data_IF_874031509128
#
_entry.id   IF_874031509128
#
_cell.length_a   1.000
_cell.length_b   1.000
_cell.length_c   1.000
_cell.angle_alpha   90.00
_cell.angle_beta   90.00
_cell.angle_gamma   90.00
#
_symmetry.space_group_name_H-M   'P 1'
#
loop_
_entity.id
_entity.type
_entity.pdbx_description
1 polymer ?
#
# COMPACT_ATOMS: atom_id res chain seq x y z
N UNK A 1 32.32 -22.12 -39.45
CA UNK A 1 32.61 -20.86 -38.48
C UNK A 1 31.93 -20.35 -38.72
N UNK A 2 31.29 -19.72 -37.57
CA UNK A 2 30.19 -18.94 -37.01
C UNK A 2 30.53 -17.53 -37.02
N UNK A 3 29.52 -16.43 -37.06
CA UNK A 3 28.88 -15.29 -36.53
C UNK A 3 29.13 -14.13 -37.28
N UNK A 4 28.32 -12.86 -37.18
CA UNK A 4 27.89 -12.15 -36.16
C UNK A 4 26.54 -11.41 -36.82
N UNK A 5 25.50 -11.89 -36.36
CA UNK A 5 24.19 -11.18 -36.44
C UNK A 5 24.34 -9.54 -35.62
N UNK A 6 24.49 -9.09 -36.19
CA UNK A 6 23.97 -7.48 -35.68
C UNK A 6 23.09 -7.17 -34.91
N UNK A 7 22.90 -7.62 -33.43
CA UNK A 7 22.10 -6.51 -32.20
C UNK A 7 22.32 -5.15 -32.39
N UNK A 8 20.99 -5.11 -32.64
CA UNK A 8 20.50 -3.68 -32.74
C UNK A 8 20.61 -3.09 -31.80
N UNK A 9 21.44 -2.14 -30.51
CA UNK A 9 21.24 -2.19 -29.50
C UNK A 9 20.16 -0.69 -29.80
N UNK A 10 18.70 -0.97 -29.16
CA UNK A 10 17.88 -0.17 -28.78
C UNK A 10 18.11 0.35 -27.60
N UNK A 11 18.48 2.06 -27.50
CA UNK A 11 18.82 3.10 -26.43
C UNK A 11 16.86 2.76 -25.62
N UNK A 12 16.77 1.99 -24.67
CA UNK A 12 15.69 2.51 -23.94
C UNK A 12 15.54 3.74 -23.37
N UNK A 13 15.24 4.26 -23.55
CA UNK A 13 15.15 5.85 -22.71
C UNK A 13 14.43 5.53 -21.42
N UNK A 14 15.34 5.85 -20.83
CA UNK A 14 14.43 5.41 -18.99
C UNK A 14 13.32 6.38 -18.75
N UNK A 15 12.33 5.70 -18.60
CA UNK A 15 11.26 5.86 -18.32
C UNK A 15 10.76 7.09 -17.80
N UNK A 16 9.81 7.84 -17.90
CA UNK A 16 9.02 8.93 -16.96
C UNK A 16 8.05 8.23 -16.54
N UNK A 17 7.92 8.00 -15.09
CA UNK A 17 6.95 8.06 -14.35
C UNK A 17 5.68 9.11 -14.75
N UNK A 18 4.38 8.35 -15.44
CA UNK A 18 3.18 8.98 -15.91
C UNK A 18 2.12 8.67 -15.08
N UNK A 19 1.48 9.92 -14.78
CA UNK A 19 0.58 10.01 -13.63
C UNK A 19 -1.14 8.65 -14.05
N UNK A 20 -1.20 7.93 -13.04
CA UNK A 20 -2.34 7.19 -13.35
C UNK A 20 -3.68 7.44 -13.09
N UNK A 21 -4.53 7.60 -13.55
CA UNK A 21 -6.00 7.67 -13.19
C UNK A 21 -6.24 6.33 -12.88
N UNK A 22 -6.69 6.03 -11.95
CA UNK A 22 -7.58 4.85 -11.12
C UNK A 22 -8.60 5.00 -10.75
N UNK A 23 -9.95 4.21 -10.74
CA UNK A 23 -11.00 4.55 -10.66
C UNK A 23 -11.34 3.40 -8.78
N UNK A 24 -11.87 4.27 -8.29
CA UNK A 24 -12.18 3.86 -6.35
C UNK A 24 -10.92 4.05 -5.66
N UNK A 25 -11.52 3.53 -4.58
CA UNK A 25 -10.29 4.11 -3.36
C UNK A 25 -9.23 3.54 -3.29
N UNK A 26 -8.22 3.96 -2.09
CA UNK A 26 -7.54 2.68 -2.25
C UNK A 26 -7.80 1.85 -1.00
N UNK A 27 -6.91 0.61 -1.59
CA UNK A 27 -7.71 -1.02 -1.12
C UNK A 27 -6.78 -1.67 -0.08
N UNK A 28 -7.52 -1.96 0.97
CA UNK A 28 -6.83 -1.99 2.10
C UNK A 28 -6.72 -3.61 2.33
N UNK A 29 -6.22 -5.14 2.06
CA UNK A 29 -6.18 -6.17 2.26
C UNK A 29 -5.67 -6.32 3.37
N UNK A 30 -6.32 -7.15 4.28
CA UNK A 30 -5.93 -7.30 5.80
C UNK A 30 -5.25 -8.98 6.05
N UNK A 31 -4.01 -9.36 6.12
CA UNK A 31 -3.67 -10.93 6.76
C UNK A 31 -2.44 -10.39 7.39
N UNK A 32 -2.02 -11.67 7.41
CA UNK A 32 -1.45 -12.20 8.61
C UNK A 32 -1.75 -13.41 9.92
N UNK A 33 -1.01 -12.89 11.02
CA UNK A 33 -1.50 -14.02 12.36
C UNK A 33 -1.53 -12.79 13.68
N UNK A 34 -1.54 -13.78 14.36
CA UNK A 34 -1.49 -13.06 16.31
C UNK A 34 -0.83 -11.99 16.40
N UNK A 35 0.36 -12.15 15.95
CA UNK A 35 1.31 -11.35 16.84
C UNK A 35 1.98 -10.36 15.12
N UNK A 36 1.47 -10.37 14.09
CA UNK A 36 1.98 -9.99 12.62
C UNK A 36 0.84 -9.47 11.77
N UNK A 37 0.41 -8.41 12.10
CA UNK A 37 -0.78 -7.37 11.20
C UNK A 37 -0.63 -6.64 9.59
N UNK A 38 -0.51 -7.78 8.59
CA UNK A 38 -0.59 -7.00 7.06
C UNK A 38 -0.92 -6.82 6.44
N UNK A 39 -1.41 -5.54 5.71
CA UNK A 39 -1.64 -4.65 5.29
C UNK A 39 -1.47 -4.50 3.86
N UNK A 40 -1.63 -5.58 2.96
CA UNK A 40 -1.52 -4.99 1.28
C UNK A 40 -2.26 -3.86 0.77
N UNK A 41 -1.36 -2.68 0.56
CA UNK A 41 -2.19 -1.63 -0.42
C UNK A 41 -2.14 -1.82 -1.26
N UNK A 42 -3.34 -1.42 -2.18
CA UNK A 42 -3.45 -1.53 -3.94
C UNK A 42 -4.47 -0.57 -4.18
N UNK A 43 -4.54 -0.25 -5.72
CA UNK A 43 -5.21 0.63 -6.21
C UNK A 43 -4.82 2.43 -5.43
N UNK A 44 -3.25 2.68 -5.79
CA UNK A 44 -2.59 3.61 -5.65
C UNK A 44 -3.14 4.47 -6.74
N UNK A 45 -3.17 5.23 -6.67
CA UNK A 45 -3.59 6.44 -8.27
C UNK A 45 -2.60 7.26 -8.35
N UNK A 46 -2.71 8.07 -9.29
CA UNK A 46 -1.43 9.06 -9.91
C UNK A 46 0.24 7.95 -10.02
N UNK A 47 0.66 8.92 -9.58
CA UNK A 47 2.00 8.96 -10.22
C UNK A 47 2.98 8.68 -8.57
N UNK A 48 2.44 8.21 -7.53
CA UNK A 48 2.71 8.16 -6.70
C UNK A 48 3.33 6.68 -5.94
N UNK A 49 4.45 6.21 -5.65
CA UNK A 49 4.73 5.04 -4.81
C UNK A 49 4.56 5.40 -3.50
N UNK A 50 3.91 4.55 -3.03
CA UNK A 50 3.32 4.92 -1.07
C UNK A 50 4.59 4.51 -0.58
N UNK A 51 5.09 5.51 -0.02
CA UNK A 51 6.46 5.12 0.91
C UNK A 51 6.56 5.32 2.33
N UNK A 52 5.32 5.35 3.10
CA UNK A 52 5.40 5.67 4.61
C UNK A 52 3.19 5.26 4.54
N UNK A 53 3.51 4.37 5.43
CA UNK A 53 1.50 3.78 5.76
C UNK A 53 1.62 3.62 7.35
N UNK A 54 0.76 4.36 8.03
CA UNK A 54 0.10 4.02 9.60
C UNK A 54 -1.03 3.62 9.59
N UNK A 55 -1.23 2.59 10.97
CA UNK A 55 -2.57 2.16 11.04
C UNK A 55 -2.63 2.90 12.45
N UNK A 56 -4.44 2.99 12.75
CA UNK A 56 -4.97 3.34 14.00
C UNK A 56 -6.00 2.44 14.24
N UNK A 57 -5.96 2.30 15.37
CA UNK A 57 -7.08 1.61 15.61
C UNK A 57 -7.88 2.11 17.07
N UNK A 58 -9.15 2.15 17.45
CA UNK A 58 -9.68 2.94 18.56
C UNK A 58 -8.94 2.70 19.99
N UNK A 59 -8.20 1.76 20.06
CA UNK A 59 -7.29 1.91 21.64
C UNK A 59 -6.20 2.09 21.31
N UNK A 60 -5.47 2.81 20.05
CA UNK A 60 -3.68 3.09 19.66
C UNK A 60 -3.80 4.89 19.33
N UNK A 61 -2.94 4.52 18.94
CA UNK A 61 -1.99 6.05 18.35
C UNK A 61 -1.90 5.43 17.17
N UNK A 62 -1.25 6.41 15.87
CA UNK A 62 -1.25 6.42 14.83
C UNK A 62 0.51 5.84 15.03
N UNK A 63 0.43 4.16 14.64
CA UNK A 63 1.71 3.31 14.74
C UNK A 63 1.52 3.35 13.39
N UNK A 64 3.37 3.75 13.12
CA UNK A 64 4.03 3.35 11.82
C UNK A 64 3.89 1.96 11.28
N UNK A 65 3.85 1.66 10.17
CA UNK A 65 4.19 0.36 9.62
C UNK A 65 5.47 -0.19 8.84
N UNK A 66 6.16 -0.75 8.93
CA UNK A 66 7.02 -1.35 8.27
C UNK A 66 7.02 -2.19 7.22
N UNK A 67 7.48 -1.69 5.86
CA UNK A 67 7.26 -2.19 4.74
C UNK A 67 7.61 -3.50 4.77
N UNK A 68 7.71 -4.80 4.06
CA UNK A 68 8.11 -6.22 3.92
C UNK A 68 8.73 -6.83 2.83
N UNK A 69 7.77 -6.92 1.77
CA UNK A 69 8.18 -7.14 0.43
C UNK A 69 7.18 -6.23 -0.37
N UNK A 70 7.20 -5.47 -1.88
CA UNK A 70 6.24 -4.94 -2.32
C UNK A 70 5.60 -3.56 -1.41
N UNK A 71 4.19 -3.82 -1.72
CA UNK A 71 3.14 -2.91 -0.74
C UNK A 71 2.62 -3.74 0.30
N UNK A 72 3.28 -4.82 0.56
CA UNK A 72 3.03 -5.40 1.98
C UNK A 72 3.53 -4.47 3.52
N UNK A 73 2.91 -4.21 4.18
CA UNK A 73 2.97 -3.40 5.68
C UNK A 73 2.96 -4.22 6.14
N UNK A 74 3.83 -4.34 7.57
CA UNK A 74 3.33 -5.18 9.09
C UNK A 74 3.47 -4.05 10.03
N UNK A 75 2.82 -4.58 10.94
CA UNK A 75 3.09 -4.52 12.17
C UNK A 75 2.53 -5.02 13.09
N UNK A 76 3.69 -4.92 14.85
CA UNK A 76 3.31 -5.78 15.71
C UNK A 76 2.57 -5.82 16.72
N UNK A 77 1.41 -4.66 16.62
CA UNK A 77 0.53 -4.72 17.32
C UNK A 77 -1.00 -4.81 17.24
N UNK A 78 -1.63 -5.33 18.56
CA UNK A 78 -3.12 -5.94 18.41
C UNK A 78 -4.09 -4.79 18.20
N UNK A 79 -4.40 -5.24 16.96
CA UNK A 79 -5.12 -4.28 16.40
C UNK A 79 -6.74 -5.01 16.11
N UNK A 80 -7.04 -6.33 16.49
CA UNK A 80 -8.22 -7.14 16.45
C UNK A 80 -9.28 -6.28 17.29
N UNK A 81 -10.74 -6.52 16.84
CA UNK A 81 -12.02 -6.29 17.73
C UNK A 81 -11.85 -4.56 17.51
N UNK A 82 -11.21 -3.75 16.58
CA UNK A 82 -11.04 -2.28 16.37
C UNK A 82 -11.33 -1.70 15.30
N UNK A 83 -12.08 -1.20 15.02
CA UNK A 83 -12.15 -0.08 13.28
C UNK A 83 -10.65 0.10 13.45
N UNK A 84 -10.26 0.06 12.46
CA UNK A 84 -9.00 0.96 11.31
C UNK A 84 -9.37 1.64 10.88
N UNK A 85 -8.12 2.63 10.80
CA UNK A 85 -8.17 4.01 10.07
C UNK A 85 -6.28 3.61 9.78
N UNK A 86 -6.32 3.96 8.71
CA UNK A 86 -5.18 4.16 7.87
C UNK A 86 -4.72 5.85 7.12
N UNK A 87 -3.30 5.90 7.69
CA UNK A 87 -2.67 6.81 6.72
C UNK A 87 -1.54 6.72 5.73
N UNK A 88 -1.66 7.18 4.30
CA UNK A 88 -0.68 6.23 3.29
C UNK A 88 -0.26 7.81 2.94
N UNK A 89 1.27 7.70 2.70
CA UNK A 89 2.24 8.97 2.23
C UNK A 89 2.63 8.65 0.88
N UNK A 90 2.26 9.18 -0.03
CA UNK A 90 3.29 9.09 -1.08
C UNK A 90 4.25 9.74 -1.57
N UNK A 91 5.40 9.21 -2.38
CA UNK A 91 6.50 10.47 -2.64
C UNK A 91 6.55 11.57 -3.05
N UNK A 92 5.67 11.98 -3.16
CA UNK A 92 4.95 13.70 -3.20
C UNK A 92 5.13 14.49 -2.16
N UNK A 93 5.55 13.22 -1.19
CA UNK A 93 4.66 13.92 0.58
C UNK A 93 3.27 14.34 0.54
N UNK A 94 2.42 14.34 -0.01
CA UNK A 94 1.08 14.06 0.14
C UNK A 94 0.42 12.96 0.65
N UNK A 95 0.07 13.00 1.72
CA UNK A 95 -0.40 11.94 2.87
C UNK A 95 -2.32 12.50 2.56
N UNK A 96 -2.67 10.86 2.69
CA UNK A 96 -4.47 10.60 3.00
C UNK A 96 -4.71 9.91 4.39
N UNK A 97 -5.29 10.51 4.92
CA UNK A 97 -5.92 9.31 6.04
C UNK A 97 -7.54 9.12 5.82
N UNK A 98 -7.66 7.87 5.93
CA UNK A 98 -8.92 7.25 5.51
C UNK A 98 -9.57 6.40 7.14
N UNK A 99 -10.29 7.19 7.51
CA UNK A 99 -10.94 6.91 8.97
C UNK A 99 -11.83 5.53 8.67
N UNK A 100 -11.42 4.37 10.04
CA UNK A 100 -12.57 3.84 9.81
C UNK A 100 -12.96 2.98 8.59
N UNK A 101 -11.90 2.75 8.08
CA UNK A 101 -12.02 1.52 6.99
C UNK A 101 -12.93 0.64 7.05
N UNK A 102 -12.00 -0.24 7.74
CA UNK A 102 -12.59 -1.67 8.07
C UNK A 102 -13.03 -1.52 9.66
N UNK A 103 -14.46 -2.10 9.91
CA UNK A 103 -15.07 -2.30 10.53
C UNK A 103 -14.51 -2.73 12.18
N UNK A 104 -15.21 -3.36 12.79
CA UNK A 104 -14.64 -3.86 14.07
C UNK A 104 -14.40 -5.09 14.60
N UNK A 105 -15.36 -5.93 13.70
CA UNK A 105 -15.21 -7.14 13.31
C UNK A 105 -14.52 -7.66 11.92
N UNK A 106 -13.79 -6.46 11.27
CA UNK A 106 -12.81 -7.32 10.49
C UNK A 106 -11.98 -8.70 10.93
N UNK A 107 -11.86 -9.49 9.48
CA UNK A 107 -11.07 -10.22 9.67
C UNK A 107 -9.56 -10.41 8.32
N UNK A 108 -8.84 -11.51 9.10
CA UNK A 108 -7.96 -11.69 7.71
C UNK A 108 -8.55 -12.29 6.12
N UNK A 109 -8.04 -11.59 5.54
CA UNK A 109 -8.53 -12.00 4.10
C UNK A 109 -8.94 -10.67 3.47
N UNK A 110 -9.82 -10.08 4.17
CA UNK A 110 -10.92 -8.99 3.71
C UNK A 110 -10.06 -8.21 2.99
N UNK A 111 -10.60 -7.17 2.54
CA UNK A 111 -10.42 -6.47 1.54
C UNK A 111 -11.32 -5.01 1.86
N UNK A 112 -10.31 -4.05 2.22
CA UNK A 112 -11.17 -2.51 2.35
C UNK A 112 -11.25 -1.42 1.80
N UNK A 113 -12.10 -0.72 1.28
CA UNK A 113 -12.22 0.70 0.40
C UNK A 113 -12.17 2.02 1.43
N UNK A 114 -10.80 2.68 1.34
CA UNK A 114 -10.88 4.15 1.53
C UNK A 114 -10.74 5.25 0.60
N UNK A 115 -10.54 6.54 1.27
CA UNK A 115 -10.37 7.73 -0.17
C UNK A 115 -8.95 7.03 -0.89
N UNK A 116 -9.15 8.00 -2.25
CA UNK A 116 -8.01 8.52 -3.00
C UNK A 116 -7.60 9.62 -3.30
N UNK A 117 -6.38 9.73 -3.00
CA UNK A 117 -5.64 10.60 -4.09
C UNK A 117 -6.07 12.12 -4.73
#
# INVERSE_FOLDING_TARGET
MLRLRHLAYTRSSFLCRVKCKRTGGLKFTMSGSYNFYQVLITNVGLDGEVVAVKVKGTKTGWIPMARNWGQNWHCNVNLQKQPLSFEVTITSGKTITSYNVAPANWQFGQTFEGKQF
#
